data_IF_511498278591
#
_entry.id   IF_511498278591
#
_cell.length_a   1.000
_cell.length_b   1.000
_cell.length_c   1.000
_cell.angle_alpha   90.00
_cell.angle_beta   90.00
_cell.angle_gamma   90.00
#
_symmetry.space_group_name_H-M   'P 1'
#
loop_
_entity.id
_entity.type
_entity.pdbx_description
1 polymer ?
#
# COMPACT_ATOMS: atom_id res chain seq x y z
N UNK A 1 -12.08 10.25 1.20
CA UNK A 1 -12.00 9.24 1.43
C UNK A 1 -12.48 9.26 3.05
N UNK A 2 -13.28 8.23 3.08
CA UNK A 2 -13.66 7.98 5.09
C UNK A 2 -12.18 7.92 5.79
N UNK A 3 -12.20 8.07 7.00
CA UNK A 3 -11.08 8.14 7.61
C UNK A 3 -12.05 7.66 9.43
N UNK A 4 -11.46 6.02 9.25
CA UNK A 4 -11.60 5.32 10.56
C UNK A 4 -10.95 5.47 11.80
N UNK A 5 -10.82 5.76 13.07
CA UNK A 5 -10.03 5.81 13.72
C UNK A 5 -9.93 4.73 14.63
N UNK A 6 -9.14 3.56 15.03
CA UNK A 6 -8.96 2.79 15.49
C UNK A 6 -8.22 3.04 16.85
N UNK A 7 -8.92 2.83 17.89
CA UNK A 7 -9.01 3.60 19.15
C UNK A 7 -8.52 2.56 20.44
N UNK A 8 -8.04 2.50 21.33
CA UNK A 8 -7.35 1.98 22.34
C UNK A 8 -8.48 0.77 22.97
N UNK A 9 -7.71 -0.90 22.30
CA UNK A 9 -6.91 -1.14 22.76
C UNK A 9 -5.92 -1.37 20.94
N UNK A 10 -6.48 -0.93 19.83
CA UNK A 10 -6.02 -0.87 18.65
C UNK A 10 -6.68 -2.21 18.00
N UNK A 11 -8.03 -2.84 18.34
CA UNK A 11 -7.96 -4.23 17.89
C UNK A 11 -8.55 -4.11 16.09
N UNK A 12 -8.39 -3.31 15.39
CA UNK A 12 -8.44 -3.43 13.97
C UNK A 12 -7.03 -3.22 13.54
N UNK A 13 -5.92 -2.98 14.13
CA UNK A 13 -4.35 -2.84 13.81
C UNK A 13 -4.18 -4.48 14.47
N UNK A 14 -4.49 -5.05 15.29
CA UNK A 14 -3.91 -6.13 16.00
C UNK A 14 -5.00 -7.44 15.01
N UNK A 15 -5.77 -6.51 13.89
CA UNK A 15 -6.58 -8.37 13.53
C UNK A 15 -5.71 -8.34 12.16
N UNK A 16 -5.09 -7.11 11.81
CA UNK A 16 -4.49 -6.52 10.39
C UNK A 16 -3.40 -7.11 10.45
N UNK A 17 -2.52 -7.78 11.71
CA UNK A 17 -0.99 -8.39 12.09
C UNK A 17 -0.06 -6.44 11.65
N UNK A 18 -0.18 -5.27 11.91
CA UNK A 18 0.22 -4.33 11.69
C UNK A 18 1.35 -4.37 12.74
N UNK A 19 2.49 -4.46 12.36
CA UNK A 19 4.14 -4.17 12.81
C UNK A 19 4.36 -3.15 12.95
N UNK A 20 4.32 -2.46 11.73
CA UNK A 20 5.41 -1.45 11.34
C UNK A 20 4.26 0.05 11.35
N UNK A 21 4.33 1.26 11.13
CA UNK A 21 3.59 2.06 10.33
C UNK A 21 4.73 3.08 9.43
N UNK A 22 4.63 3.66 8.70
CA UNK A 22 2.98 2.72 7.83
C UNK A 22 3.38 2.12 7.79
N UNK A 23 1.87 1.26 6.81
CA UNK A 23 1.51 0.20 6.69
C UNK A 23 0.59 0.40 5.28
N UNK A 24 0.47 -0.41 4.38
CA UNK A 24 -0.95 0.13 3.09
C UNK A 24 -0.83 -1.62 2.80
N UNK A 25 -2.58 -1.83 2.58
CA UNK A 25 -2.55 -3.08 2.49
C UNK A 25 -3.74 -2.52 1.01
N UNK A 26 -3.56 -3.35 -0.37
CA UNK A 26 -4.52 -3.16 -1.04
C UNK A 26 -5.21 -4.74 -0.79
N UNK A 27 -6.43 -4.47 -0.82
CA UNK A 27 -7.60 -5.48 -0.24
C UNK A 27 -8.59 -5.21 -1.82
N UNK A 28 -8.46 -6.68 -2.52
CA UNK A 28 -9.52 -7.14 -3.59
C UNK A 28 -10.95 -7.07 -3.10
N UNK A 29 -11.76 -6.61 -4.06
CA UNK A 29 -13.44 -6.88 -3.85
C UNK A 29 -13.86 -7.95 -2.71
N UNK A 30 -13.37 -9.48 -2.92
CA UNK A 30 -13.49 -10.41 -2.07
C UNK A 30 -13.19 -10.05 -0.45
N UNK A 31 -12.36 -8.87 -0.31
CA UNK A 31 -11.71 -8.98 1.06
C UNK A 31 -10.42 -9.34 1.32
N UNK A 32 -9.93 -10.16 0.65
CA UNK A 32 -8.26 -10.57 -0.01
C UNK A 32 -7.44 -9.68 0.36
N UNK A 33 -6.41 -9.43 1.05
CA UNK A 33 -5.26 -8.83 0.88
C UNK A 33 -4.47 -9.30 -0.36
N UNK A 34 -4.38 -8.54 -1.15
CA UNK A 34 -3.46 -8.73 -2.09
C UNK A 34 -2.05 -8.41 -2.28
N UNK A 35 -1.56 -7.22 -1.64
CA UNK A 35 -0.60 -6.50 -0.95
C UNK A 35 -0.29 -5.66 -0.30
N UNK A 36 0.65 -6.65 1.20
CA UNK A 36 0.97 -5.49 2.42
C UNK A 36 2.41 -5.09 1.89
N UNK A 37 2.33 -3.41 2.41
CA UNK A 37 3.74 -3.19 2.06
C UNK A 37 4.01 -2.45 4.06
N UNK A 38 5.24 -2.52 4.29
CA UNK A 38 5.45 -1.66 5.14
C UNK A 38 6.26 -0.80 5.15
N UNK A 39 6.64 0.42 6.06
CA UNK A 39 7.07 1.50 5.56
C UNK A 39 6.45 2.23 4.12
N UNK A 40 7.87 2.97 3.78
CA UNK A 40 7.81 3.09 2.05
C UNK A 40 8.58 2.01 1.30
N UNK A 41 8.00 1.59 0.55
CA UNK A 41 8.58 0.51 -0.44
C UNK A 41 8.23 0.93 -2.06
N UNK A 42 9.38 0.91 -2.43
CA UNK A 42 9.10 1.50 -3.83
C UNK A 42 8.94 0.32 -4.77
N UNK A 43 8.95 -0.66 -4.64
CA UNK A 43 8.71 -2.23 -5.21
C UNK A 43 7.36 -1.99 -4.95
N UNK A 44 6.94 -2.22 -4.15
CA UNK A 44 5.01 -2.92 -3.68
C UNK A 44 4.21 -1.37 -4.09
N UNK A 45 4.47 -0.32 -4.25
CA UNK A 45 4.39 0.78 -4.57
C UNK A 45 3.52 0.79 -6.18
N UNK A 46 4.97 0.41 -7.01
CA UNK A 46 4.79 -0.40 -8.43
C UNK A 46 4.47 -1.55 -8.50
N UNK A 47 4.13 -2.77 -7.66
CA UNK A 47 3.27 -3.72 -7.76
C UNK A 47 1.94 -3.45 -7.87
N UNK A 48 1.61 -2.37 -6.53
CA UNK A 48 -0.11 -1.92 -6.73
C UNK A 48 -0.11 -0.81 -7.34
N UNK A 49 0.71 0.02 -8.35
CA UNK A 49 0.02 0.46 -9.77
C UNK A 49 -0.11 -0.58 -10.68
N UNK A 50 0.67 -1.47 -10.79
CA UNK A 50 0.75 -2.62 -11.88
C UNK A 50 -0.82 -3.51 -11.93
N UNK A 51 -1.00 -3.64 -10.50
CA UNK A 51 -2.18 -4.82 -10.25
C UNK A 51 -3.53 -3.30 -10.72
N UNK A 52 -3.55 -2.20 -10.46
CA UNK A 52 -4.52 -1.03 -11.27
C UNK A 52 -4.56 -1.49 -12.64
N UNK A 53 -3.38 -0.73 -13.10
CA UNK A 53 -3.20 -1.28 -14.58
C UNK A 53 -3.87 -2.02 -15.07
N UNK A 54 -3.75 -3.90 -14.69
CA UNK A 54 -4.12 -4.86 -14.86
C UNK A 54 -5.81 -4.62 -15.01
N UNK A 55 -6.19 -4.24 -13.46
CA UNK A 55 -7.49 -4.21 -13.29
C UNK A 55 -8.48 -4.00 -14.08
N UNK A 56 -8.06 -2.54 -14.62
CA UNK A 56 -8.94 -1.56 -14.77
C UNK A 56 -8.63 -1.57 -16.66
N UNK A 57 -7.65 -2.65 -17.22
CA UNK A 57 -7.14 -2.27 -18.39
C UNK A 57 -6.76 -0.68 -19.08
N UNK A 58 -5.71 -0.40 -17.95
CA UNK A 58 -5.52 1.12 -18.39
C UNK A 58 -3.88 0.86 -18.46
N UNK A 59 -3.59 2.27 -19.01
CA UNK A 59 -1.74 2.78 -19.13
C UNK A 59 -1.59 3.53 -17.81
N UNK A 60 -1.44 3.53 -16.60
CA UNK A 60 -1.74 4.87 -15.96
C UNK A 60 -0.06 5.60 -16.11
N UNK A 61 0.22 7.03 -15.61
CA UNK A 61 1.30 7.01 -15.99
C UNK A 61 2.45 6.80 -14.87
N UNK A 62 3.91 6.67 -14.96
CA UNK A 62 4.71 6.68 -14.40
C UNK A 62 4.87 7.17 -12.93
N UNK A 63 5.15 6.07 -11.89
CA UNK A 63 4.32 6.29 -10.83
C UNK A 63 5.37 7.65 -10.06
N UNK A 64 6.85 7.14 -10.81
CA UNK A 64 8.22 7.79 -10.12
C UNK A 64 8.76 8.32 -11.52
N UNK A 65 8.97 9.41 -11.98
CA UNK A 65 9.96 10.06 -12.93
C UNK A 65 11.49 9.86 -12.54
N UNK A 66 12.37 9.40 -13.74
CA UNK A 66 13.55 9.33 -13.77
C UNK A 66 14.39 10.25 -13.02
N UNK A 67 14.08 11.62 -12.92
CA UNK A 67 14.91 12.32 -12.47
C UNK A 67 14.28 12.66 -10.62
N UNK A 68 13.61 12.05 -10.54
CA UNK A 68 13.29 11.86 -8.67
C UNK A 68 14.35 11.01 -8.14
N UNK A 69 14.90 11.34 -7.21
CA UNK A 69 15.48 10.48 -6.15
C UNK A 69 14.80 9.44 -5.41
N UNK A 70 14.05 8.42 -5.50
CA UNK A 70 13.16 7.72 -5.26
C UNK A 70 14.04 6.81 -4.36
N UNK A 71 14.21 7.05 -2.80
CA UNK A 71 15.00 5.79 -2.53
C UNK A 71 14.29 3.90 -2.78
N UNK A 72 14.53 3.14 -2.85
CA UNK A 72 14.57 1.74 -2.73
C UNK A 72 13.31 1.38 -1.35
N UNK A 73 14.07 1.59 -0.68
CA UNK A 73 13.27 1.00 1.11
C UNK A 73 13.21 2.34 2.13
N UNK A 74 12.34 2.78 2.75
CA UNK A 74 12.48 3.35 4.03
C UNK A 74 11.43 3.20 4.57
N UNK A 75 12.11 2.64 5.97
CA UNK A 75 11.33 2.51 7.64
C UNK A 75 10.33 3.30 7.94
N UNK A 76 9.77 3.35 8.76
CA UNK A 76 9.27 4.28 9.67
C UNK A 76 9.62 4.77 10.54
#
# INVERSE_FOLDING_TARGET
>A
FPILIDEEPYETSQEYGLEYVPTLFLIAADGQVQISSDGFSKVDLLEIQKYFAKHFSVTPPSLFLPSEKIPEYKPG
#
